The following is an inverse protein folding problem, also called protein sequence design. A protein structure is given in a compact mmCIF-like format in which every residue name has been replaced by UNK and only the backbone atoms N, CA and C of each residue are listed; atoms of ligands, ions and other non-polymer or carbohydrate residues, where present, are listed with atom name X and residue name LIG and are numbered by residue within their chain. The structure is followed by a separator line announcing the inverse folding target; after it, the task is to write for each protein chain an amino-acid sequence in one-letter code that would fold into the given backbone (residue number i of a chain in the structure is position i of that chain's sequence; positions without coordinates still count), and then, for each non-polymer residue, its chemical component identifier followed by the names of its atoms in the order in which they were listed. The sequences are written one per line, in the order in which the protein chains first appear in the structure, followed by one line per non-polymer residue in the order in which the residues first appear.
data_IF_475702816147
#
_entry.id   IF_475702816147
#
_cell.length_a   1.000
_cell.length_b   1.000
_cell.length_c   1.000
_cell.angle_alpha   90.00
_cell.angle_beta   90.00
_cell.angle_gamma   90.00
#
_symmetry.space_group_name_H-M   'P 1'
#
loop_
_entity.id
_entity.type
_entity.pdbx_description
1 polymer ?
#
# COMPACT_ATOMS: atom_id res chain seq x y z
N UNK A 1 -0.22 2.44 12.08
CA UNK A 1 -0.14 3.33 11.31
C UNK A 1 -1.31 2.66 10.13
N UNK A 2 -1.86 2.84 8.85
CA UNK A 2 -2.24 2.25 7.88
C UNK A 2 -2.69 0.49 8.41
N UNK A 3 -3.66 0.17 9.13
CA UNK A 3 -3.64 -0.89 9.00
C UNK A 3 -5.13 -1.54 8.63
N UNK A 4 -5.93 -0.38 8.31
CA UNK A 4 -6.95 -0.90 7.46
C UNK A 4 -7.41 0.43 6.31
N UNK A 5 -7.63 -0.13 4.56
CA UNK A 5 -8.22 0.80 4.20
C UNK A 5 -9.63 0.40 3.43
N UNK A 6 -9.71 0.83 2.49
CA UNK A 6 -10.68 0.33 1.51
C UNK A 6 -10.25 0.72 0.07
N UNK A 7 -10.82 -0.17 -0.71
CA UNK A 7 -10.66 -0.23 -2.30
C UNK A 7 -12.61 -0.62 -2.41
N UNK A 8 -12.91 0.11 -3.26
CA UNK A 8 -14.28 0.10 -3.87
C UNK A 8 -14.56 0.48 -5.36
N UNK A 9 -13.73 1.77 -5.62
CA UNK A 9 -14.15 2.03 -6.92
C UNK A 9 -13.95 1.05 -7.94
N UNK A 10 -14.28 1.59 -9.23
CA UNK A 10 -14.21 0.20 -10.19
C UNK A 10 -13.02 0.01 -11.04
N UNK A 11 -12.32 -1.27 -10.34
CA UNK A 11 -10.92 -1.59 -10.25
C UNK A 11 -10.03 -1.32 -12.12
N UNK A 12 -10.84 -1.51 -13.24
CA UNK A 12 -10.58 -0.93 -14.61
C UNK A 12 -10.54 0.39 -14.72
N UNK A 13 -11.23 0.97 -14.45
CA UNK A 13 -10.75 2.63 -14.55
C UNK A 13 -10.13 3.08 -13.55
N UNK A 14 -9.85 2.66 -12.47
CA UNK A 14 -8.80 2.68 -11.57
C UNK A 14 -7.66 2.54 -12.23
N UNK A 15 -7.34 1.20 -12.37
CA UNK A 15 -5.72 0.46 -13.00
C UNK A 15 -5.42 1.60 -14.22
N UNK A 16 -6.32 1.85 -14.91
CA UNK A 16 -5.85 2.53 -16.39
C UNK A 16 -5.63 4.01 -15.99
N UNK A 17 -6.10 4.62 -14.91
CA UNK A 17 -5.27 5.81 -14.16
C UNK A 17 -3.87 5.30 -14.15
N UNK A 18 -3.26 4.21 -13.48
CA UNK A 18 -1.92 3.56 -13.61
C UNK A 18 -1.18 2.87 -14.77
N UNK A 19 -1.84 2.86 -15.44
CA UNK A 19 -1.08 2.21 -16.58
C UNK A 19 -1.35 1.25 -17.37
N UNK A 20 -2.62 0.26 -16.35
CA UNK A 20 -3.05 -1.07 -16.67
C UNK A 20 -4.05 -0.80 -17.69
N UNK A 21 -3.90 -1.29 -18.46
CA UNK A 21 -5.22 -1.43 -19.75
C UNK A 21 -5.90 -2.79 -19.75
N UNK A 22 -7.21 -2.68 -19.45
CA UNK A 22 -7.81 -4.13 -19.60
C UNK A 22 -7.83 -4.72 -18.12
N UNK A 23 -7.32 -3.85 -17.05
CA UNK A 23 -7.33 -5.26 -15.90
C UNK A 23 -9.37 -5.71 -15.16
N UNK A 24 -8.97 -7.18 -15.06
CA UNK A 24 -10.03 -7.71 -14.44
C UNK A 24 -10.69 -6.78 -13.28
N UNK A 25 -11.91 -7.34 -13.03
CA UNK A 25 -12.65 -6.58 -12.03
C UNK A 25 -12.87 -6.89 -10.36
N UNK A 26 -12.35 -6.43 -9.85
CA UNK A 26 -11.84 -6.65 -8.37
C UNK A 26 -13.35 -6.61 -7.54
N UNK A 27 -13.49 -7.31 -6.44
CA UNK A 27 -15.00 -6.98 -5.61
C UNK A 27 -14.61 -5.46 -4.86
N UNK A 28 -15.83 -4.81 -5.07
CA UNK A 28 -15.23 -3.52 -3.76
C UNK A 28 -15.58 -3.77 -2.39
N UNK A 29 -14.63 -3.15 -1.51
CA UNK A 29 -14.06 -3.31 -0.06
C UNK A 29 -14.14 -2.80 0.65
N UNK A 30 -14.94 -2.36 1.48
CA UNK A 30 -14.66 -1.00 2.17
C UNK A 30 -13.91 -1.16 3.59
N UNK A 31 -13.25 -2.53 4.24
CA UNK A 31 -12.83 -2.88 5.15
C UNK A 31 -11.93 -3.59 5.12
N UNK A 32 -10.67 -3.79 4.16
CA UNK A 32 -9.40 -4.38 4.16
C UNK A 32 -8.52 -4.61 5.59
N UNK A 33 -8.29 -5.85 5.70
CA UNK A 33 -7.51 -6.08 6.66
C UNK A 33 -6.14 -6.79 6.74
N UNK A 34 -5.07 -6.62 7.12
CA UNK A 34 -4.00 -7.47 6.80
C UNK A 34 -4.33 -8.79 6.88
N UNK A 35 -3.65 -9.68 6.25
CA UNK A 35 -3.77 -11.15 5.43
C UNK A 35 -4.63 -11.11 4.43
N UNK A 36 -5.42 -10.47 4.25
CA UNK A 36 -6.19 -10.91 2.86
C UNK A 36 -5.41 -10.33 2.04
N UNK A 37 -5.80 -10.52 0.36
CA UNK A 37 -5.60 -10.20 -0.68
C UNK A 37 -6.12 -8.31 -1.14
N UNK A 38 -5.04 -8.24 -1.59
CA UNK A 38 -5.50 -6.65 -1.98
C UNK A 38 -4.43 -6.54 -3.69
N UNK A 39 -5.43 -5.79 -4.26
CA UNK A 39 -5.28 -5.24 -5.86
C UNK A 39 -3.91 -4.24 -6.14
N UNK A 40 -3.35 -4.92 -6.74
CA UNK A 40 -2.03 -3.90 -6.90
C UNK A 40 -1.48 -3.95 -8.13
N UNK A 41 -1.08 -2.59 -8.88
CA UNK A 41 -0.35 -2.52 -9.60
C UNK A 41 1.03 -2.65 -10.02
N UNK A 42 2.00 -3.57 -11.07
CA UNK A 42 3.47 -3.34 -10.97
C UNK A 42 4.09 -3.49 -12.36
N UNK A 43 5.35 -3.35 -12.54
CA UNK A 43 5.64 -3.82 -13.89
C UNK A 43 5.61 -5.71 -13.91
N UNK A 44 4.84 -6.25 -15.01
CA UNK A 44 4.95 -7.67 -15.41
C UNK A 44 6.42 -7.73 -15.84
N UNK A 45 6.96 -9.05 -16.30
CA UNK A 45 8.11 -9.46 -16.56
C UNK A 45 8.44 -9.20 -18.14
N UNK A 46 7.08 -9.06 -18.86
CA UNK A 46 6.99 -8.48 -20.59
C UNK A 46 7.01 -6.85 -19.86
N UNK A 47 7.72 -6.21 -19.25
CA UNK A 47 7.43 -4.77 -18.57
C UNK A 47 6.14 -3.76 -19.29
N UNK A 48 5.26 -4.35 -19.37
CA UNK A 48 3.80 -4.10 -19.04
C UNK A 48 3.40 -4.28 -17.46
N UNK A 49 2.67 -3.07 -17.25
CA UNK A 49 1.88 -3.11 -16.19
C UNK A 49 0.94 -3.93 -16.08
N UNK A 50 0.63 -4.41 -14.67
CA UNK A 50 -0.63 -5.50 -14.63
C UNK A 50 -0.92 -5.33 -13.67
N UNK A 51 -2.31 -5.86 -13.10
CA UNK A 51 -3.36 -5.51 -12.20
C UNK A 51 -2.69 -7.36 -11.67
N UNK A 52 -2.50 -7.18 -10.36
CA UNK A 52 -2.50 -8.26 -9.69
C UNK A 52 -2.75 -8.33 -8.29
N UNK A 53 -3.32 -9.23 -7.51
CA UNK A 53 -3.76 -9.86 -6.15
C UNK A 53 -2.55 -10.22 -5.28
N UNK A 54 -2.45 -9.25 -4.34
CA UNK A 54 -1.40 -9.76 -3.19
C UNK A 54 -1.85 -9.84 -1.88
N UNK A 55 -1.17 -10.79 -1.02
CA UNK A 55 -1.35 -11.10 0.43
C UNK A 55 -0.48 -9.80 1.16
N UNK A 56 -1.76 -8.67 1.83
CA UNK A 56 -1.25 -8.04 2.71
C UNK A 56 -0.33 -8.26 4.01
N UNK A 57 0.45 -7.98 4.12
CA UNK A 57 1.98 -8.89 5.17
C UNK A 57 2.73 -9.09 4.50
N UNK A 58 4.40 -8.46 3.88
CA UNK A 58 5.08 -9.34 3.31
C UNK A 58 6.21 -10.15 3.70
N UNK A 59 6.29 -11.29 2.93
CA UNK A 59 7.07 -11.97 3.95
C UNK A 59 8.41 -12.06 3.13
N UNK A 60 9.36 -12.03 3.53
CA UNK A 60 10.85 -12.04 2.72
C UNK A 60 11.46 -13.31 2.18
N UNK A 61 11.53 -13.27 1.15
CA UNK A 61 12.37 -14.47 0.08
C UNK A 61 12.81 -15.82 1.21
N UNK A 62 13.80 -15.10 1.77
CA UNK A 62 14.69 -16.26 2.20
C UNK A 62 14.06 -16.55 4.18
N UNK A 63 12.51 -16.42 3.86
CA UNK A 63 11.98 -16.60 5.68
C UNK A 63 11.65 -17.86 5.81
N UNK A 64 11.89 -18.45 6.52
CA UNK A 64 11.74 -19.78 7.00
C UNK A 64 10.07 -20.44 7.52
N UNK A 65 9.31 -19.28 8.00
CA UNK A 65 7.91 -19.24 8.60
C UNK A 65 7.05 -18.05 7.74
N UNK A 66 6.15 -18.59 6.71
CA UNK A 66 5.59 -17.30 5.96
C UNK A 66 4.59 -16.48 6.97
N UNK A 67 4.12 -16.83 8.78
CA UNK A 67 4.10 -16.14 9.83
C UNK A 67 4.05 -15.08 9.66
N UNK A 68 6.02 -14.62 10.15
CA UNK A 68 6.24 -13.57 9.75
C UNK A 68 5.97 -12.30 9.16
N UNK A 69 5.03 -12.59 7.82
CA UNK A 69 4.44 -11.63 6.90
C UNK A 69 3.39 -10.76 7.98
N UNK A 70 2.76 -11.45 8.69
CA UNK A 70 1.21 -10.98 9.61
C UNK A 70 1.64 -9.86 10.35
N UNK A 71 2.94 -9.30 10.55
CA UNK A 71 3.50 -8.27 11.84
C UNK A 71 4.15 -6.93 10.44
N UNK A 72 4.19 -7.60 9.02
CA UNK A 72 5.05 -7.12 8.32
C UNK A 72 4.46 -6.24 6.86
N UNK A 73 3.08 -5.42 7.69
CA UNK A 73 2.18 -5.04 6.83
C UNK A 73 2.43 -3.26 6.42
N UNK A 74 3.63 -2.79 7.18
CA UNK A 74 3.88 -1.28 6.41
C UNK A 74 5.42 -1.50 6.83
N UNK A 75 6.00 -0.54 5.79
CA UNK A 75 7.83 -0.47 6.35
C UNK A 75 8.30 0.92 5.68
N UNK A 76 8.86 1.52 6.68
CA UNK A 76 9.26 2.93 6.67
C UNK A 76 10.11 3.20 5.97
N UNK A 77 9.75 4.63 5.04
CA UNK A 77 10.47 4.84 3.89
C UNK A 77 11.68 5.15 4.00
N UNK A 78 11.82 6.05 5.12
CA UNK A 78 13.50 6.58 5.81
C UNK A 78 14.67 5.13 6.20
N UNK A 79 14.14 4.11 6.02
CA UNK A 79 15.09 2.88 6.15
C UNK A 79 14.91 1.48 5.39
N UNK A 80 13.40 1.94 4.55
CA UNK A 80 13.20 0.44 3.76
C UNK A 80 14.53 0.00 2.66
N UNK A 81 15.14 1.29 2.23
CA UNK A 81 16.15 0.85 1.06
C UNK A 81 17.71 -0.03 1.75
N UNK A 82 17.69 -0.28 3.44
CA UNK A 82 18.80 -0.72 4.37
C UNK A 82 18.24 -1.96 4.93
N UNK A 83 16.96 -2.19 5.08
CA UNK A 83 16.35 -3.48 5.74
C UNK A 83 16.27 -4.36 4.89
N UNK A 84 17.20 -5.76 5.71
CA UNK A 84 17.17 -6.82 5.08
C UNK A 84 15.53 -7.07 4.69
N UNK A 85 14.60 -7.20 5.46
CA UNK A 85 13.26 -7.45 4.94
C UNK A 85 13.00 -7.30 3.45
N UNK A 86 13.18 -5.70 3.31
CA UNK A 86 12.98 -4.61 2.11
C UNK A 86 13.45 -4.40 1.15
N UNK A 87 15.12 -4.16 1.45
CA UNK A 87 15.82 -4.09 0.55
C UNK A 87 16.17 -4.60 -1.17
N UNK A 88 15.65 -5.59 -0.96
CA UNK A 88 15.97 -6.03 -2.14
C UNK A 88 14.30 -5.99 -2.86
N UNK A 89 13.26 -5.85 -2.37
CA UNK A 89 11.76 -5.20 -2.92
C UNK A 89 12.24 -4.14 -3.56
N UNK A 90 12.98 -3.44 -2.58
CA UNK A 90 12.77 -1.68 -3.36
C UNK A 90 13.92 -1.55 -3.89
N UNK A 91 14.44 -2.18 -4.27
CA UNK A 91 15.39 -2.67 -5.44
C UNK A 91 14.73 -2.75 -6.59
N UNK A 92 13.90 -3.74 -6.86
CA UNK A 92 13.63 -4.80 -7.81
C UNK A 92 12.04 -5.24 -8.13
N UNK A 93 11.41 -4.84 -6.70
CA UNK A 93 10.25 -5.40 -6.97
C UNK A 93 9.04 -4.39 -6.06
N UNK A 94 9.14 -3.01 -6.69
CA UNK A 94 7.90 -1.68 -6.22
C UNK A 94 6.46 -2.01 -6.77
N UNK A 95 5.58 -1.72 -6.58
CA UNK A 95 4.28 -1.70 -6.55
C UNK A 95 3.55 -0.15 -6.54
N UNK A 96 2.40 -0.47 -6.68
CA UNK A 96 1.05 0.17 -6.34
C UNK A 96 -0.32 -0.59 -5.84
N UNK A 97 -0.13 0.04 -4.77
CA UNK A 97 -1.73 -0.46 -4.04
C UNK A 97 -2.84 0.04 -4.02
N UNK A 98 -3.78 0.14 -4.38
CA UNK A 98 -4.81 0.62 -5.04
C UNK A 98 -5.93 0.92 -3.75
N UNK A 99 -6.32 2.55 -3.70
CA UNK A 99 -6.69 2.57 -2.85
C UNK A 99 -8.03 3.78 -2.77
N UNK A 100 -9.02 3.48 -2.29
CA UNK A 100 -10.14 5.07 -1.96
C UNK A 100 -9.75 5.58 -0.60
N UNK A 101 -9.57 5.13 0.30
CA UNK A 101 -9.40 5.68 1.52
C UNK A 101 -8.64 4.65 2.50
N UNK A 102 -8.10 4.94 3.90
CA UNK A 102 -7.58 4.89 4.53
C UNK A 102 -8.40 4.98 6.40
N UNK A 103 -8.22 3.92 7.16
CA UNK A 103 -8.77 4.12 8.66
C UNK A 103 -7.27 4.63 9.71
N UNK A 104 -7.56 5.36 10.39
CA UNK A 104 -7.00 5.93 11.72
C UNK A 104 -7.75 6.14 12.71
N UNK A 105 -7.27 5.28 13.64
CA UNK A 105 -8.15 5.32 15.42
C UNK A 105 -6.90 6.60 15.97
N UNK A 106 -8.24 8.05 15.96
CA UNK A 106 -7.65 8.86 16.78
C UNK A 106 -8.14 8.64 18.46
N UNK A 107 -7.44 8.77 19.11
CA UNK A 107 -7.27 8.88 21.04
C UNK A 107 -8.43 10.06 21.35
N UNK A 108 -8.98 10.44 21.28
CA UNK A 108 -10.19 11.00 22.46
C UNK A 108 -10.63 10.97 23.14
N UNK A 109 -9.56 11.03 24.15
CA UNK A 109 -9.38 10.42 26.02
C UNK A 109 -9.53 9.29 25.93
N UNK A 110 -10.18 8.57 26.74
CA UNK A 110 -10.24 7.14 27.26
C UNK A 110 -11.16 6.44 25.61
N UNK A 111 -11.03 7.28 24.43
CA UNK A 111 -11.52 5.75 23.25
C UNK A 111 -10.73 6.18 22.40
N UNK A 112 -11.10 5.00 21.13
CA UNK A 112 -10.31 5.39 20.05
C UNK A 112 -11.61 5.71 19.28
N UNK A 113 -11.51 6.59 18.30
CA UNK A 113 -12.26 6.89 17.49
C UNK A 113 -11.95 6.88 15.96
N UNK A 114 -12.42 5.80 14.86
CA UNK A 114 -12.08 5.57 13.57
C UNK A 114 -12.30 6.76 12.93
N UNK A 115 -11.05 7.79 11.66
CA UNK A 115 -11.29 7.92 10.92
C UNK A 115 -11.18 7.58 9.92
N UNK A 116 -11.79 8.26 8.14
CA UNK A 116 -12.05 8.06 7.50
C UNK A 116 -10.44 9.48 6.40
N UNK A 117 -10.02 8.90 6.06
CA UNK A 117 -9.17 9.59 4.83
C UNK A 117 -8.93 9.70 3.85
N UNK A 118 -9.61 10.64 2.77
CA UNK A 118 -9.58 9.98 1.30
C UNK A 118 -8.77 11.22 0.88
N UNK A 119 -8.84 11.27 -0.23
CA UNK A 119 -8.29 12.71 -1.42
C UNK A 119 -9.21 13.56 -1.11
N UNK A 120 -9.36 14.69 -1.13
CA UNK A 120 -10.59 15.74 -1.07
C UNK A 120 -11.02 15.67 -2.07
N UNK A 121 -10.52 15.10 -4.09
CA UNK A 121 -11.36 14.83 -4.99
C UNK A 121 -12.49 14.00 -4.78
N UNK A 122 -11.83 12.93 -4.01
CA UNK A 122 -12.82 11.22 -3.63
C UNK A 122 -12.18 11.11 -4.78
N UNK A 123 -11.27 11.15 -5.38
CA UNK A 123 -10.32 9.91 -6.33
C UNK A 123 -9.68 8.86 -5.96
N UNK A 124 -9.70 7.77 -6.46
CA UNK A 124 -9.01 6.69 -6.10
C UNK A 124 -7.66 7.23 -6.22
N UNK A 125 -6.22 6.90 -5.77
CA UNK A 125 -5.19 6.83 -5.15
C UNK A 125 -4.35 5.49 -5.28
N UNK A 126 -2.80 5.86 -5.41
CA UNK A 126 -2.10 4.82 -5.30
C UNK A 126 -1.87 4.66 -3.72
N UNK A 127 -1.03 3.58 -3.20
CA UNK A 127 -0.32 3.77 -2.01
C UNK A 127 1.14 2.85 -2.44
N UNK A 128 2.27 3.66 -2.48
CA UNK A 128 3.73 3.28 -2.53
C UNK A 128 4.10 1.56 -1.43
N UNK A 129 4.00 1.34 -2.39
CA UNK A 129 4.48 -0.49 -1.98
C UNK A 129 5.69 -1.09 -2.47
N UNK A 130 6.06 -2.72 -1.74
CA UNK A 130 6.66 -3.54 -1.99
C UNK A 130 6.49 -4.57 -2.33
N UNK A 131 6.50 -5.87 -3.24
CA UNK A 131 5.76 -7.16 -3.04
C UNK A 131 7.31 -7.57 -3.29
N UNK A 132 6.99 -9.03 -2.79
CA UNK A 132 7.55 -10.44 -2.53
C UNK A 132 7.28 -11.26 -3.17
N UNK A 133 7.81 -12.53 -3.20
CA UNK A 133 7.23 -13.72 -3.54
C UNK A 133 8.74 -14.81 -2.65
N UNK A 134 7.60 -15.37 -2.15
CA UNK A 134 8.02 -16.35 -0.93
C UNK A 134 7.42 -17.92 -1.62
N UNK A 135 8.67 -18.66 -1.65
CA UNK A 135 8.35 -20.28 -2.21
C UNK A 135 8.56 -20.88 -0.90
N UNK A 136 7.37 -21.84 -0.62
CA UNK A 136 7.06 -23.25 0.64
C UNK A 136 8.24 -24.47 0.36
N UNK A 137 8.83 -24.30 0.73
CA UNK A 137 10.15 -25.53 0.93
C UNK A 137 9.57 -26.79 0.32
N UNK A 138 8.37 -27.08 1.21
CA UNK A 138 7.56 -28.39 1.26
C UNK A 138 6.85 -28.86 0.05
N UNK A 139 6.29 -27.71 -0.03
CA UNK A 139 5.23 -27.71 -1.24
C UNK A 139 5.76 -27.08 -2.55
N UNK A 140 6.63 -26.24 -2.81
CA UNK A 140 6.72 -25.76 -3.94
C UNK A 140 6.14 -24.56 -3.90
N UNK A 141 4.75 -24.45 -3.30
CA UNK A 141 4.02 -23.15 -3.94
C UNK A 141 4.38 -21.50 -3.65
N UNK A 142 4.31 -21.29 -4.20
CA UNK A 142 4.49 -19.33 -4.36
C UNK A 142 3.99 -19.06 -3.61
N UNK A 143 3.85 -18.11 -2.76
CA UNK A 143 3.08 -16.70 -2.16
C UNK A 143 3.39 -15.22 -2.17
N UNK A 144 2.71 -14.48 -3.46
CA UNK A 144 3.08 -13.54 -3.43
C UNK A 144 2.27 -12.13 -2.19
N UNK A 145 3.17 -11.48 -1.60
CA UNK A 145 2.87 -10.62 -0.94
C UNK A 145 3.15 -9.10 -0.81
N UNK A 146 2.87 -8.38 0.05
CA UNK A 146 2.97 -6.65 -0.16
C UNK A 146 2.90 -6.15 1.20
N UNK A 147 3.75 -5.04 1.42
CA UNK A 147 3.88 -3.74 2.32
C UNK A 147 3.72 -2.62 1.94
N UNK A 148 3.06 -2.26 2.95
CA UNK A 148 3.15 -0.31 2.52
C UNK A 148 3.84 0.35 2.83
N UNK A 149 4.41 1.45 2.24
CA UNK A 149 5.50 2.38 2.83
C UNK A 149 4.97 3.52 3.55
N UNK A 150 4.99 3.71 4.92
CA UNK A 150 4.70 4.63 5.48
C UNK A 150 5.78 6.06 5.27
N UNK A 151 5.31 7.20 6.05
CA UNK A 151 6.11 8.43 6.11
C UNK A 151 5.92 9.14 7.41
N UNK A 152 6.54 9.66 7.78
CA UNK A 152 6.03 11.08 8.88
C UNK A 152 5.05 11.71 8.31
N UNK A 153 3.77 11.96 9.56
CA UNK A 153 2.69 12.99 8.82
C UNK A 153 2.56 14.45 8.53
N UNK A 154 2.35 14.41 7.38
CA UNK A 154 2.19 15.71 7.17
C UNK A 154 1.38 16.79 7.75
N UNK A 155 1.22 18.23 7.91
CA UNK A 155 0.59 18.84 8.98
C UNK A 155 -1.01 18.56 8.78
N UNK A 156 -1.42 18.09 8.11
CA UNK A 156 -2.98 17.32 7.87
C UNK A 156 -3.58 16.36 8.95
N UNK A 157 -2.09 15.60 8.17
CA UNK A 157 -2.55 14.26 9.30
C UNK A 157 -1.86 14.05 10.44
N UNK A 158 -0.50 15.03 11.34
CA UNK A 158 -0.60 15.16 12.25
C UNK A 158 -1.31 14.96 13.72
N UNK A 159 -2.60 15.71 13.17
CA UNK A 159 -3.69 15.67 14.60
C UNK A 159 -3.89 13.93 14.88
N UNK A 160 -4.24 13.37 13.73
CA UNK A 160 -4.66 12.07 13.53
C UNK A 160 -3.60 11.29 14.05
N UNK A 161 -2.45 11.39 13.44
CA UNK A 161 -1.43 9.89 13.96
C UNK A 161 -0.32 10.57 13.34
N UNK A 162 0.90 9.94 13.47
CA UNK A 162 2.03 11.03 13.69
C UNK A 162 2.98 9.96 12.55
N UNK A 163 2.11 8.84 11.61
CA UNK A 163 2.72 8.47 10.76
C UNK A 163 1.61 8.27 9.37
N UNK A 164 1.92 8.30 8.32
CA UNK A 164 1.19 8.19 7.46
C UNK A 164 1.67 7.14 6.09
N UNK A 165 0.71 6.83 5.44
CA UNK A 165 0.93 6.00 4.30
C UNK A 165 1.42 6.66 3.08
N UNK A 166 2.35 6.01 2.19
CA UNK A 166 2.93 7.42 0.84
C UNK A 166 1.64 7.42 -0.06
N UNK A 167 1.19 8.53 0.02
CA UNK A 167 -0.08 8.48 -1.30
C UNK A 167 0.74 8.98 -2.29
N UNK A 168 0.44 8.46 -3.85
CA UNK A 168 0.47 8.66 -4.65
C UNK A 168 -0.61 9.12 -5.65
N UNK A 169 -0.30 9.91 -6.67
CA UNK A 169 -1.24 10.63 -8.50
C UNK A 169 -0.40 9.76 -8.98
N UNK A 170 -1.04 9.63 -10.24
CA UNK A 170 -0.42 8.97 -11.42
C UNK A 170 0.53 9.49 -11.80
N UNK A 171 1.28 10.71 -11.40
CA UNK A 171 2.67 11.32 -11.98
C UNK A 171 3.48 10.33 -11.01
N UNK A 172 3.29 10.58 -9.82
CA UNK A 172 4.25 10.40 -8.45
C UNK A 172 4.52 8.84 -8.49
N UNK A 173 3.02 8.16 -8.65
CA UNK A 173 3.24 6.19 -9.04
C UNK A 173 4.25 6.03 -10.35
N UNK A 174 4.80 6.66 -11.41
CA UNK A 174 5.02 6.66 -12.83
C UNK A 174 6.56 6.66 -11.80
N UNK A 175 7.21 8.34 -11.32
CA UNK A 175 8.50 8.03 -10.26
C UNK A 175 8.38 6.82 -9.77
N UNK A 176 7.63 6.41 -9.11
CA UNK A 176 7.94 5.40 -7.86
C UNK A 176 8.53 3.97 -8.57
N UNK A 177 7.32 3.56 -9.32
CA UNK A 177 7.39 2.59 -10.00
C UNK A 177 8.99 2.36 -11.18
N UNK A 178 9.70 3.59 -11.82
CA UNK A 178 10.67 3.81 -12.26
C UNK A 178 11.89 3.29 -11.90
N UNK A 179 11.93 2.92 -10.73
CA UNK A 179 12.83 2.89 -9.61
C UNK A 179 14.29 3.79 -9.47
N UNK A 180 15.03 3.66 -8.91
CA UNK A 180 16.24 4.47 -8.48
C UNK A 180 15.85 4.80 -7.02
N UNK A 181 16.78 5.86 -6.60
CA UNK A 181 16.13 6.37 -4.98
C UNK A 181 15.23 7.15 -5.13
N UNK A 182 14.10 7.05 -4.66
CA UNK A 182 13.16 7.64 -4.48
C UNK A 182 13.40 8.97 -3.35
N UNK A 183 13.18 9.98 -3.81
CA UNK A 183 13.15 11.45 -3.05
C UNK A 183 12.22 11.49 -2.67
N UNK A 184 12.00 11.33 -1.25
CA UNK A 184 10.61 11.49 0.04
C UNK A 184 10.97 13.06 0.35
N UNK A 185 11.71 13.79 0.43
CA UNK A 185 12.24 15.12 0.77
C UNK A 185 11.27 16.05 -0.28
N UNK A 186 11.28 15.43 -1.75
CA UNK A 186 10.72 16.53 -2.77
C UNK A 186 9.07 15.38 -2.71
N UNK A 187 8.43 14.60 -2.36
CA UNK A 187 7.20 14.17 -2.39
C UNK A 187 6.30 15.03 -1.47
N UNK A 188 5.17 15.38 -1.97
CA UNK A 188 3.80 15.91 -1.37
C UNK A 188 3.04 15.18 -1.78
N UNK A 189 2.18 15.11 -0.40
CA UNK A 189 1.00 14.46 -0.38
C UNK A 189 -0.17 15.13 -1.23
N UNK A 190 -1.25 14.25 -2.13
CA UNK A 190 -2.23 15.09 -2.82
C UNK A 190 -3.20 15.60 -1.21
N UNK A 191 -4.03 16.82 -1.74
CA UNK A 191 -4.97 17.40 -0.69
C UNK A 191 -5.87 16.01 -0.09
N UNK A 192 -5.93 15.59 1.22
CA UNK A 192 -6.38 14.99 1.56
C UNK A 192 -7.84 15.80 2.48
N UNK A 193 -9.18 14.92 3.10
CA UNK A 193 -10.41 15.05 3.79
C UNK A 193 -10.03 14.31 4.56
N UNK A 194 -10.75 14.32 5.73
CA UNK A 194 -11.00 13.36 7.08
C UNK A 194 -12.07 13.38 7.70
N UNK A 195 -13.37 12.55 8.11
CA UNK A 195 -14.25 12.42 8.77
C UNK A 195 -14.03 11.10 9.62
N UNK A 196 -15.17 11.33 10.97
CA UNK A 196 -14.90 10.12 11.85
C UNK A 196 -16.05 9.28 11.30
N UNK A 197 -15.65 8.22 11.81
CA UNK A 197 -16.70 6.92 11.15
C UNK A 197 -17.01 5.91 12.31
N UNK A 198 -18.18 5.50 12.23
CA UNK A 198 -18.77 4.26 12.67
C UNK A 198 -17.79 3.23 13.14
N UNK A 199 -17.79 2.16 14.54
CA UNK A 199 -16.94 1.00 14.29
C UNK A 199 -17.36 -0.17 14.36
N UNK A 200 -18.62 0.23 13.21
CA UNK A 200 -19.02 -1.35 12.44
C UNK A 200 -18.41 -1.85 11.43
#
# INVERSE_FOLDING_TARGET
VCGRFAFYSPAEATAALFGVNGAPPVEPRFNIAPTQYVAAVRDGSDKQRELVMLRWGLVPFWAKDPAIGNRMINARAETVAEKPAYRAAYRHRRCLVLADGFYEWHRAGDTKVPWFISLASDEPFALAALWEQWHDKESGDALQTTTLLTTGANDFMAPLHHRMPVILDPESADTWLAGGDWLLETWTAPALRAWPVDRR
#
